data_IF_249362979090
#
_entry.id   IF_249362979090
#
_cell.length_a   1.000
_cell.length_b   1.000
_cell.length_c   1.000
_cell.angle_alpha   90.00
_cell.angle_beta   90.00
_cell.angle_gamma   90.00
#
_symmetry.space_group_name_H-M   'P 1'
#
loop_
_entity.id
_entity.type
_entity.pdbx_description
1 polymer ?
#
# COMPACT_ATOMS: atom_id res chain seq x y z
N UNK A 1 -14.13 10.24 28.02
CA UNK A 1 -14.23 9.22 27.09
C UNK A 1 -15.65 9.03 25.94
N UNK A 2 -16.99 9.08 26.30
CA UNK A 2 -17.64 8.93 25.43
C UNK A 2 -18.05 9.65 24.22
N UNK A 3 -17.68 10.44 24.84
CA UNK A 3 -17.49 11.51 23.46
C UNK A 3 -16.31 11.78 22.85
N UNK A 4 -14.81 11.22 23.20
CA UNK A 4 -13.67 11.32 22.46
C UNK A 4 -13.42 9.81 21.59
N UNK A 5 -14.61 9.01 21.92
CA UNK A 5 -14.32 7.67 21.30
C UNK A 5 -15.30 7.79 19.97
N UNK A 6 -16.58 8.49 20.38
CA UNK A 6 -17.38 8.96 19.08
C UNK A 6 -16.62 10.15 17.70
N UNK A 7 -16.02 11.33 18.48
CA UNK A 7 -15.26 11.84 17.41
C UNK A 7 -14.06 11.04 17.19
N UNK A 8 -13.35 10.13 17.70
CA UNK A 8 -12.20 9.44 16.63
C UNK A 8 -13.36 7.98 15.59
N UNK A 9 -14.07 8.04 16.11
CA UNK A 9 -14.94 6.93 15.31
C UNK A 9 -15.56 7.51 13.97
N UNK A 10 -15.97 8.60 14.05
CA UNK A 10 -16.28 9.62 13.37
C UNK A 10 -14.65 10.15 12.17
N UNK A 11 -14.00 10.69 12.87
CA UNK A 11 -12.44 10.67 12.21
C UNK A 11 -12.41 8.89 11.47
N UNK A 12 -12.06 8.09 12.09
CA UNK A 12 -12.02 6.68 10.61
C UNK A 12 -12.94 6.80 9.87
N UNK A 13 -14.37 6.98 10.39
CA UNK A 13 -15.28 6.41 9.31
C UNK A 13 -14.94 7.62 8.13
N UNK A 14 -14.49 9.02 8.25
CA UNK A 14 -14.61 9.53 7.06
C UNK A 14 -13.23 9.48 6.45
N UNK A 15 -11.97 9.07 7.53
CA UNK A 15 -10.97 8.87 6.82
C UNK A 15 -11.35 7.63 6.05
N UNK A 16 -12.18 6.46 5.79
CA UNK A 16 -12.10 5.23 5.30
C UNK A 16 -13.34 5.62 4.37
N UNK A 17 -14.03 6.66 4.16
CA UNK A 17 -15.06 7.37 3.30
C UNK A 17 -14.41 8.12 1.78
N UNK A 18 -13.55 9.16 2.45
CA UNK A 18 -12.40 9.51 1.96
C UNK A 18 -11.97 9.51 0.75
N UNK A 19 -11.80 10.17 -0.66
CA UNK A 19 -11.16 9.61 -2.05
C UNK A 19 -10.01 10.51 -1.07
N UNK A 20 -8.75 9.79 -2.42
CA UNK A 20 -7.36 10.43 -2.43
C UNK A 20 -7.36 12.62 -2.47
N UNK A 21 -8.44 12.91 -3.81
CA UNK A 21 -8.53 14.01 -3.62
C UNK A 21 -9.05 14.54 -2.32
N UNK A 22 -9.88 13.72 -1.47
CA UNK A 22 -10.64 14.32 -0.14
C UNK A 22 -9.28 14.74 0.48
N UNK A 23 -8.44 13.70 1.12
CA UNK A 23 -7.71 13.63 1.78
C UNK A 23 -6.53 14.71 1.71
N UNK A 24 -6.30 14.98 0.63
CA UNK A 24 -5.57 16.20 0.03
C UNK A 24 -5.75 17.31 0.10
N UNK A 25 -7.00 17.65 -0.34
CA UNK A 25 -7.56 18.84 0.34
C UNK A 25 -8.18 19.43 1.74
N UNK A 26 -8.23 18.49 2.69
CA UNK A 26 -8.42 18.74 3.63
C UNK A 26 -6.82 18.50 4.60
N UNK A 27 -6.11 18.87 4.44
CA UNK A 27 -5.01 18.39 5.20
C UNK A 27 -4.75 18.93 7.18
N UNK A 28 -5.05 19.76 7.46
CA UNK A 28 -5.49 19.69 9.08
C UNK A 28 -6.24 18.81 9.38
N UNK A 29 -7.59 18.74 8.67
CA UNK A 29 -8.15 17.27 9.29
C UNK A 29 -7.66 16.34 9.67
N UNK A 30 -7.01 15.94 8.20
CA UNK A 30 -6.29 14.30 8.18
C UNK A 30 -5.14 14.17 8.68
N UNK A 31 -4.26 15.23 8.86
CA UNK A 31 -2.98 15.68 9.89
C UNK A 31 -3.48 14.76 11.40
N UNK A 32 -4.68 15.81 11.97
CA UNK A 32 -5.54 14.88 13.24
C UNK A 32 -5.34 14.05 13.21
N UNK A 33 -6.11 13.46 12.03
CA UNK A 33 -6.80 12.42 12.22
C UNK A 33 -5.55 11.40 12.38
N UNK A 34 -4.42 11.43 11.58
CA UNK A 34 -3.28 10.73 11.38
C UNK A 34 -2.34 11.06 12.91
N UNK A 35 -2.30 11.68 13.86
CA UNK A 35 -2.47 12.13 14.89
C UNK A 35 -2.62 11.01 15.75
N UNK A 36 -3.96 11.44 15.67
CA UNK A 36 -4.91 10.34 16.79
C UNK A 36 -4.97 9.11 16.78
N UNK A 37 -4.94 8.47 14.92
CA UNK A 37 -5.10 6.92 15.27
C UNK A 37 -3.21 6.46 15.31
N UNK A 38 -1.97 7.31 15.08
CA UNK A 38 -0.37 7.21 15.59
C UNK A 38 -0.33 6.82 16.89
N UNK A 39 -1.31 7.94 17.80
CA UNK A 39 -1.03 8.10 19.42
C UNK A 39 -1.60 6.85 19.63
N UNK A 40 -3.05 6.21 19.20
CA UNK A 40 -3.86 5.38 19.48
C UNK A 40 -2.99 4.13 19.21
N UNK A 41 -2.48 3.99 18.15
CA UNK A 41 -1.62 2.61 17.87
C UNK A 41 -0.61 2.32 18.90
N UNK A 42 -0.08 3.79 19.00
CA UNK A 42 1.09 3.66 20.30
C UNK A 42 0.84 3.06 21.83
N UNK A 43 -0.49 3.59 22.11
CA UNK A 43 -1.07 3.17 23.45
C UNK A 43 -1.63 1.98 23.27
N UNK A 44 -1.92 1.23 22.82
CA UNK A 44 -2.73 -0.22 22.42
C UNK A 44 -1.78 -0.92 22.25
N UNK A 45 -0.10 -0.43 22.11
CA UNK A 45 1.05 -1.22 21.73
C UNK A 45 1.50 -1.83 23.42
N UNK A 46 1.40 -0.72 23.78
CA UNK A 46 2.05 -1.09 25.30
C UNK A 46 1.28 -1.96 26.19
N UNK A 47 -0.37 -2.59 25.79
CA UNK A 47 -1.47 -3.08 26.63
C UNK A 47 -1.23 -4.34 26.31
N UNK A 48 -1.37 -5.70 26.91
CA UNK A 48 -1.37 -7.29 26.79
C UNK A 48 -2.23 -7.02 25.74
N UNK A 49 -3.12 -6.89 26.13
CA UNK A 49 -4.64 -7.23 25.07
C UNK A 49 -4.63 -6.73 23.75
N UNK A 50 -3.82 -5.34 23.54
CA UNK A 50 -3.82 -4.79 22.16
C UNK A 50 -5.09 -3.64 22.14
N UNK A 51 -5.43 -3.25 23.34
CA UNK A 51 -6.72 -2.45 23.21
C UNK A 51 -6.10 -0.86 23.88
N UNK A 52 -6.33 0.20 23.42
CA UNK A 52 -6.40 0.94 23.51
C UNK A 52 -6.78 1.69 24.89
N UNK A 53 -6.82 3.08 25.61
CA UNK A 53 -7.58 3.57 26.34
C UNK A 53 -8.76 3.89 26.18
N UNK A 54 -9.23 4.23 24.93
CA UNK A 54 -10.94 4.86 23.99
C UNK A 54 -11.46 3.17 24.12
N UNK A 55 -10.85 2.64 24.21
CA UNK A 55 -11.60 0.84 23.84
C UNK A 55 -11.22 0.24 22.54
N UNK A 56 -10.16 1.18 21.43
CA UNK A 56 -9.83 0.48 20.13
C UNK A 56 -8.94 -1.27 19.93
N UNK A 57 -8.97 -2.12 19.71
CA UNK A 57 -8.33 -2.42 19.04
C UNK A 57 -6.87 -1.91 18.68
N UNK A 58 -5.49 -2.56 18.38
CA UNK A 58 -4.67 -1.73 17.76
C UNK A 58 -5.16 -1.67 16.25
N UNK A 59 -5.61 -3.10 15.52
CA UNK A 59 -6.08 -3.32 14.07
C UNK A 59 -7.39 -2.24 13.53
N UNK A 60 -7.91 -1.87 14.42
CA UNK A 60 -8.87 -0.51 14.31
C UNK A 60 -8.26 0.64 13.89
N UNK A 61 -7.18 1.58 14.47
CA UNK A 61 -6.71 2.74 13.97
C UNK A 61 -5.82 2.34 12.74
N UNK A 62 -4.87 1.16 12.97
CA UNK A 62 -4.04 0.38 11.94
C UNK A 62 -4.60 -0.08 10.63
N UNK A 63 -5.38 -0.52 10.59
CA UNK A 63 -6.61 -0.38 9.22
C UNK A 63 -6.86 0.58 8.00
N UNK A 64 -7.59 2.01 9.49
CA UNK A 64 -7.58 3.09 8.56
C UNK A 64 -6.07 3.51 8.42
N UNK A 65 -4.65 3.64 8.93
CA UNK A 65 -3.65 4.04 8.66
C UNK A 65 -3.05 3.02 7.42
N UNK A 66 -3.18 2.13 7.00
CA UNK A 66 -2.90 1.32 5.82
C UNK A 66 -3.63 1.84 5.08
N UNK A 67 -5.12 2.09 4.90
CA UNK A 67 -5.65 2.85 3.60
C UNK A 67 -5.23 4.33 3.61
N UNK A 68 -4.95 5.01 4.69
CA UNK A 68 -4.57 6.76 4.38
C UNK A 68 -3.15 6.29 3.59
N UNK A 69 -1.71 5.78 4.10
CA UNK A 69 -1.08 5.35 3.85
C UNK A 69 -0.57 4.84 2.24
N UNK A 70 -2.08 4.67 1.55
CA UNK A 70 -2.09 4.95 0.03
C UNK A 70 -1.56 6.48 -0.84
N UNK A 71 -1.57 6.83 -0.28
CA UNK A 71 -1.27 8.02 -0.26
C UNK A 71 0.26 8.53 0.40
N UNK A 72 1.38 9.16 -0.38
CA UNK A 72 2.41 9.21 0.12
C UNK A 72 2.55 10.53 1.00
N UNK A 73 1.83 11.43 0.77
CA UNK A 73 2.07 12.45 1.42
C UNK A 73 1.42 12.33 2.91
N UNK A 74 0.26 11.21 3.11
CA UNK A 74 -0.34 10.76 4.35
C UNK A 74 0.60 9.84 4.86
N UNK A 75 1.30 8.42 4.29
CA UNK A 75 2.56 8.10 4.78
C UNK A 75 3.50 9.59 5.30
N UNK A 76 4.10 10.20 4.29
CA UNK A 76 5.17 10.82 5.39
C UNK A 76 4.98 11.62 6.37
N UNK A 77 3.57 12.70 5.96
CA UNK A 77 2.91 12.78 7.82
C UNK A 77 3.03 12.23 8.60
N UNK A 78 2.37 10.91 8.37
CA UNK A 78 2.41 10.02 9.65
C UNK A 78 3.66 9.44 10.35
N UNK A 79 4.71 9.80 8.94
CA UNK A 79 6.68 8.96 9.74
C UNK A 79 6.83 9.87 10.56
N UNK A 80 6.98 11.29 10.08
CA UNK A 80 8.13 12.20 10.08
C UNK A 80 7.66 13.46 10.92
N UNK A 81 6.22 13.76 10.67
CA UNK A 81 5.45 15.37 11.26
C UNK A 81 4.01 14.65 11.82
N UNK A 82 3.84 13.71 12.34
CA UNK A 82 2.80 13.19 13.33
C UNK A 82 2.91 13.69 14.60
N UNK A 83 2.03 14.36 15.22
CA UNK A 83 2.00 14.79 16.63
C UNK A 83 1.61 14.07 17.42
N UNK A 84 2.51 13.52 18.45
CA UNK A 84 2.34 12.33 19.19
C UNK A 84 3.07 12.35 20.68
N UNK A 85 2.30 11.67 21.70
CA UNK A 85 2.87 11.91 22.94
C UNK A 85 3.33 10.11 23.80
N UNK A 86 4.48 10.08 24.08
CA UNK A 86 5.45 10.23 23.64
C UNK A 86 5.52 10.81 22.18
N UNK A 87 6.30 12.37 21.93
CA UNK A 87 6.74 12.18 20.54
C UNK A 87 7.66 11.23 19.55
N UNK A 88 6.67 10.21 18.36
CA UNK A 88 7.83 9.46 17.99
C UNK A 88 8.47 10.01 16.38
N UNK A 89 9.95 9.75 16.17
CA UNK A 89 10.44 10.05 15.00
C UNK A 89 9.96 9.22 14.15
N UNK A 90 10.34 8.90 12.75
CA UNK A 90 10.67 8.58 11.87
C UNK A 90 11.07 6.86 12.14
N UNK A 91 11.89 6.84 12.71
CA UNK A 91 12.85 5.49 13.18
C UNK A 91 11.92 4.95 14.31
N UNK A 92 11.23 5.35 15.05
CA UNK A 92 10.54 4.90 16.28
C UNK A 92 9.50 4.22 15.53
N UNK A 93 9.20 5.04 14.59
CA UNK A 93 7.32 4.70 14.18
C UNK A 93 7.55 3.43 13.22
N UNK A 94 8.57 3.14 12.26
CA UNK A 94 8.86 2.26 11.67
C UNK A 94 9.11 0.99 12.22
N UNK A 95 9.84 1.40 13.67
CA UNK A 95 10.27 -0.23 14.75
C UNK A 95 9.15 0.17 15.13
N UNK A 96 8.28 0.41 15.68
CA UNK A 96 6.73 0.39 16.41
C UNK A 96 6.18 -0.93 14.99
N UNK A 97 5.78 -0.21 14.03
CA UNK A 97 5.52 -1.21 12.93
C UNK A 97 5.83 -2.67 12.67
N UNK A 98 7.42 -2.61 12.38
CA UNK A 98 8.42 -3.94 12.55
C UNK A 98 8.03 -4.79 13.33
N UNK A 99 8.24 -4.37 14.89
CA UNK A 99 7.83 -5.33 15.98
C UNK A 99 6.39 -5.19 16.25
N UNK A 100 5.37 -4.87 16.14
CA UNK A 100 4.10 -5.29 15.89
C UNK A 100 3.81 -6.07 14.75
N UNK A 101 4.45 -6.14 13.33
CA UNK A 101 3.94 -7.48 12.72
C UNK A 101 5.07 -8.71 12.80
N UNK A 102 6.03 -8.64 13.82
CA UNK A 102 6.58 -9.80 14.39
C UNK A 102 5.45 -10.41 15.30
N UNK A 103 5.40 -9.55 16.58
CA UNK A 103 4.56 -9.75 17.32
C UNK A 103 3.68 -10.65 16.66
N UNK A 104 2.59 -9.93 16.06
CA UNK A 104 1.32 -10.59 15.57
C UNK A 104 1.76 -11.64 14.82
N UNK A 105 2.51 -12.04 14.01
CA UNK A 105 3.44 -13.09 13.22
C UNK A 105 3.76 -14.39 14.11
N UNK A 106 3.79 -14.30 15.11
CA UNK A 106 4.44 -15.31 16.23
C UNK A 106 3.47 -16.83 15.91
N UNK A 107 3.66 -17.41 17.01
CA UNK A 107 3.20 -18.90 16.73
C UNK A 107 1.45 -19.29 16.69
N UNK A 108 0.90 -18.43 16.98
CA UNK A 108 -0.74 -18.37 17.05
C UNK A 108 -1.18 -17.96 16.31
N UNK A 109 -1.08 -17.38 15.12
CA UNK A 109 -1.81 -16.44 14.02
C UNK A 109 -2.85 -17.33 13.12
N UNK A 110 -2.43 -18.82 13.20
CA UNK A 110 -3.38 -19.82 12.32
C UNK A 110 -4.45 -19.79 12.96
N UNK A 111 -4.52 -19.33 14.22
CA UNK A 111 -5.86 -19.78 15.07
C UNK A 111 -7.00 -18.59 15.05
N UNK A 112 -6.55 -17.61 15.10
CA UNK A 112 -6.99 -16.50 15.32
C UNK A 112 -7.19 -15.54 14.43
N UNK A 113 -8.42 -15.56 13.65
CA UNK A 113 -8.41 -14.18 12.65
C UNK A 113 -8.13 -13.02 12.74
N UNK A 114 -8.63 -12.39 13.96
CA UNK A 114 -8.13 -10.80 14.55
C UNK A 114 -6.82 -10.91 14.30
N UNK A 115 -5.89 -11.36 14.97
CA UNK A 115 -4.41 -11.65 14.92
C UNK A 115 -4.04 -11.72 13.60
N UNK A 116 -4.61 -12.77 12.32
CA UNK A 116 -4.21 -12.65 11.13
C UNK A 116 -4.36 -11.20 10.26
N UNK A 117 -5.57 -10.67 10.34
CA UNK A 117 -6.10 -9.76 9.89
C UNK A 117 -4.84 -8.43 10.37
N UNK A 118 -4.92 -8.59 11.47
CA UNK A 118 -3.72 -7.00 11.95
C UNK A 118 -2.54 -7.35 11.77
N UNK A 119 -2.17 -8.53 11.61
CA UNK A 119 -1.08 -9.01 11.01
C UNK A 119 -0.82 -8.15 9.40
N UNK A 120 -2.10 -8.58 8.62
CA UNK A 120 -1.81 -8.17 7.19
C UNK A 120 -2.16 -6.91 7.07
N UNK A 121 -3.02 -6.30 7.58
CA UNK A 121 -2.78 -4.90 7.77
C UNK A 121 -1.02 -4.08 7.86
N UNK A 122 -0.26 -4.71 8.83
CA UNK A 122 0.90 -4.08 9.41
C UNK A 122 1.56 -4.47 8.25
N UNK A 123 1.86 -5.60 7.17
CA UNK A 123 2.06 -6.15 6.24
C UNK A 123 2.08 -4.77 5.03
N UNK A 124 0.74 -4.72 4.88
CA UNK A 124 0.38 -3.65 3.79
C UNK A 124 1.21 -2.19 4.07
N UNK A 125 0.94 -1.86 5.33
CA UNK A 125 1.95 -1.02 5.93
C UNK A 125 3.13 -1.13 5.75
N UNK A 126 4.13 -1.50 5.84
CA UNK A 126 5.63 -1.87 5.62
C UNK A 126 5.87 -2.56 4.64
N UNK A 127 4.63 -2.74 3.41
CA UNK A 127 5.01 -2.16 2.09
C UNK A 127 4.95 -1.22 1.50
N UNK A 128 3.82 -0.08 2.06
CA UNK A 128 4.02 0.88 1.62
C UNK A 128 4.63 1.76 2.02
N UNK A 129 5.53 1.18 3.21
CA UNK A 129 6.75 2.09 3.57
C UNK A 129 8.05 1.68 2.61
N UNK A 130 8.25 0.72 2.37
CA UNK A 130 9.31 -0.27 1.11
C UNK A 130 9.49 1.11 0.12
N UNK A 131 8.37 1.27 -0.20
CA UNK A 131 8.19 2.14 -1.42
C UNK A 131 9.09 3.53 -1.66
N UNK A 132 9.08 3.95 -0.35
CA UNK A 132 9.79 5.24 0.08
C UNK A 132 11.82 5.20 -0.13
N UNK A 133 12.33 5.28 -0.95
CA UNK A 133 13.82 4.57 -0.93
C UNK A 133 14.70 5.38 0.45
N UNK A 134 14.35 6.38 0.74
CA UNK A 134 15.06 7.05 1.98
C UNK A 134 14.48 5.62 3.52
N UNK A 135 13.61 5.21 3.04
CA UNK A 135 13.42 3.88 4.66
C UNK A 135 13.54 2.69 4.22
N UNK A 136 14.31 2.36 2.86
CA UNK A 136 14.79 1.05 2.80
C UNK A 136 15.34 0.65 3.21
N UNK A 137 16.80 1.27 3.61
CA UNK A 137 18.19 0.79 4.29
C UNK A 137 17.49 0.56 5.74
N UNK A 138 16.51 1.13 6.43
CA UNK A 138 16.15 0.94 7.75
C UNK A 138 15.27 -0.31 8.11
N UNK A 139 14.62 -0.59 7.07
CA UNK A 139 13.89 -1.75 6.57
C UNK A 139 14.77 -2.90 6.47
N UNK A 140 15.74 -2.91 5.83
CA UNK A 140 17.12 -3.70 5.13
C UNK A 140 18.16 -4.40 6.37
N UNK A 141 18.21 -3.38 7.36
CA UNK A 141 18.93 -3.47 8.56
C UNK A 141 18.38 -4.53 9.54
N UNK A 142 16.92 -4.29 9.85
CA UNK A 142 16.25 -5.63 10.44
C UNK A 142 16.45 -6.77 9.77
N UNK A 143 16.70 -8.05 10.71
CA UNK A 143 17.05 -9.21 10.34
C UNK A 143 16.39 -10.43 10.34
N UNK A 144 14.92 -9.78 11.55
CA UNK A 144 14.01 -10.41 12.09
C UNK A 144 13.13 -10.53 10.98
N UNK A 145 12.86 -8.94 10.80
CA UNK A 145 11.68 -8.52 9.90
C UNK A 145 11.94 -9.24 8.68
N UNK A 146 13.25 -9.40 7.88
CA UNK A 146 13.54 -9.62 6.62
C UNK A 146 13.30 -11.08 6.61
N UNK A 147 13.86 -11.97 7.34
CA UNK A 147 13.85 -13.21 7.77
C UNK A 147 12.25 -13.89 7.48
N UNK A 148 11.37 -13.05 8.62
CA UNK A 148 9.82 -12.86 8.32
C UNK A 148 9.60 -12.91 7.25
N UNK A 149 9.46 -11.63 6.72
CA UNK A 149 8.66 -11.58 5.27
C UNK A 149 9.22 -12.39 3.96
N UNK A 150 10.56 -13.00 3.91
CA UNK A 150 11.17 -14.03 3.23
C UNK A 150 10.00 -15.28 3.40
N UNK A 151 10.40 -16.19 5.09
CA UNK A 151 9.10 -17.05 4.72
C UNK A 151 7.78 -16.98 4.42
N UNK A 152 7.07 -15.61 4.37
CA UNK A 152 5.71 -15.31 3.74
C UNK A 152 5.52 -15.59 2.53
N UNK A 153 6.93 -15.17 1.88
CA UNK A 153 6.61 -15.24 0.55
C UNK A 153 7.23 -16.66 0.16
N UNK A 154 8.05 -17.39 0.43
CA UNK A 154 8.23 -18.65 0.09
C UNK A 154 7.33 -19.69 0.81
N UNK A 155 6.05 -19.16 2.12
CA UNK A 155 5.36 -20.84 2.01
C UNK A 155 4.69 -20.90 1.01
N UNK A 156 4.59 -22.30 0.68
CA UNK A 156 3.81 -23.16 -0.64
C UNK A 156 2.85 -23.69 -0.01
N UNK A 157 2.06 -23.25 1.21
CA UNK A 157 1.57 -23.53 1.67
C UNK A 157 -0.02 -22.56 1.47
N UNK A 158 -0.24 -22.39 -0.04
CA UNK A 158 -1.14 -21.99 -0.57
C UNK A 158 -2.37 -23.24 -0.73
N UNK A 159 -2.61 -24.13 -0.03
CA UNK A 159 -3.76 -24.69 -0.16
C UNK A 159 -4.86 -24.21 0.71
N UNK A 160 -5.74 -23.32 -0.42
CA UNK A 160 -7.13 -22.81 -0.13
C UNK A 160 -7.15 -21.84 1.23
N UNK A 161 -6.57 -20.42 0.43
CA UNK A 161 -7.38 -19.19 1.34
C UNK A 161 -8.76 -19.52 1.75
N UNK A 162 -8.90 -20.02 2.63
CA UNK A 162 -10.56 -19.72 3.28
C UNK A 162 -10.43 -17.76 2.83
N UNK A 163 -11.43 -17.29 2.17
CA UNK A 163 -11.62 -15.98 2.03
C UNK A 163 -11.67 -15.32 3.18
N UNK A 164 -10.73 -14.68 3.45
CA UNK A 164 -10.27 -14.12 4.53
C UNK A 164 -10.28 -12.53 4.26
N UNK A 165 -11.00 -11.87 4.92
CA UNK A 165 -11.55 -10.54 4.47
C UNK A 165 -10.46 -9.48 4.22
N UNK A 166 -9.86 -9.46 3.04
CA UNK A 166 -8.71 -8.34 2.81
C UNK A 166 -9.61 -7.08 2.05
N UNK A 167 -9.28 -6.22 3.01
CA UNK A 167 -10.47 -4.97 2.40
C UNK A 167 -9.56 -4.69 1.00
N UNK A 168 -10.80 -3.73 0.07
CA UNK A 168 -10.53 -3.42 -0.55
C UNK A 168 -8.69 -2.34 -1.14
N UNK A 169 -8.42 -1.86 0.03
CA UNK A 169 -6.86 -0.96 -0.23
C UNK A 169 -5.86 -1.78 0.44
N UNK A 170 -5.98 -2.94 0.26
CA UNK A 170 -4.92 -4.02 0.94
C UNK A 170 -4.84 -5.23 -0.21
N UNK A 171 -3.39 -5.63 0.12
CA UNK A 171 -3.44 -7.11 -0.75
C UNK A 171 -3.27 -8.31 0.63
N UNK A 172 -3.20 -9.35 0.04
CA UNK A 172 -3.05 -10.53 0.51
C UNK A 172 -1.55 -10.47 1.41
N UNK A 173 -0.85 -11.24 2.50
CA UNK A 173 0.36 -10.97 2.76
C UNK A 173 1.39 -12.34 1.93
N UNK A 174 0.78 -12.68 1.06
CA UNK A 174 2.00 -13.55 0.35
C UNK A 174 2.52 -11.84 -0.87
N UNK A 175 1.49 -11.66 -1.31
CA UNK A 175 1.54 -10.45 -2.55
C UNK A 175 2.40 -9.09 -1.69
N UNK A 176 1.70 -8.88 -0.47
CA UNK A 176 2.52 -7.45 -0.19
C UNK A 176 4.09 -8.15 0.27
N UNK A 177 4.20 -9.47 1.10
CA UNK A 177 5.65 -10.04 1.66
C UNK A 177 6.42 -9.81 0.43
N UNK A 178 5.65 -10.69 -1.13
CA UNK A 178 6.80 -9.88 -2.08
C UNK A 178 7.01 -8.88 -2.88
N UNK A 179 5.92 -8.05 -2.58
CA UNK A 179 6.14 -6.73 -2.85
C UNK A 179 7.29 -6.14 -2.19
N UNK A 180 7.29 -6.27 -0.75
CA UNK A 180 8.40 -6.08 0.29
C UNK A 180 10.04 -5.99 -0.69
N UNK A 181 9.73 -7.17 -0.75
CA UNK A 181 11.15 -7.97 -1.00
C UNK A 181 11.60 -6.97 -2.55
N UNK A 182 10.73 -7.14 -3.47
CA UNK A 182 11.09 -6.73 -4.59
C UNK A 182 11.82 -4.99 -4.02
N UNK A 183 10.63 -4.14 -3.90
CA UNK A 183 11.10 -3.00 -3.09
C UNK A 183 12.87 -2.78 -2.72
N UNK A 184 12.71 -3.92 -1.99
CA UNK A 184 14.11 -3.98 -1.10
C UNK A 184 15.67 -4.30 -1.82
N UNK A 185 14.73 -4.36 -3.27
CA UNK A 185 16.13 -4.99 -4.12
C UNK A 185 17.01 -6.62 -3.60
N UNK A 186 15.53 -7.66 -3.33
CA UNK A 186 16.10 -8.26 -2.78
C UNK A 186 15.30 -9.84 -3.77
N UNK A 187 16.17 -10.16 -4.99
CA UNK A 187 15.31 -10.82 -5.82
C UNK A 187 15.52 -12.40 -4.89
N UNK A 188 14.42 -12.76 -5.04
CA UNK A 188 13.76 -14.31 -4.49
C UNK A 188 14.16 -15.52 -4.98
N UNK A 189 14.72 -14.90 -6.38
CA UNK A 189 15.59 -16.01 -7.70
C UNK A 189 16.29 -15.14 -8.30
N UNK A 190 17.26 -15.42 -8.41
CA UNK A 190 18.00 -15.07 -9.50
C UNK A 190 18.19 -15.04 -10.83
N UNK A 191 16.87 -14.46 -11.09
CA UNK A 191 16.32 -13.60 -12.39
C UNK A 191 16.58 -12.38 -12.09
N UNK A 192 17.51 -11.87 -12.56
CA UNK A 192 17.29 -10.19 -13.05
C UNK A 192 16.13 -10.50 -13.95
N UNK A 193 14.81 -9.89 -13.81
CA UNK A 193 14.07 -9.39 -14.38
C UNK A 193 14.18 -8.63 -15.47
N UNK A 194 14.81 -9.11 -16.64
CA UNK A 194 15.18 -7.77 -17.55
C UNK A 194 14.17 -6.78 -17.74
N UNK A 195 14.64 -5.71 -17.58
CA UNK A 195 13.65 -4.33 -17.58
C UNK A 195 13.63 -3.71 -19.42
N UNK A 196 12.18 -5.13 -19.51
CA UNK A 196 11.60 -4.87 -21.06
C UNK A 196 11.46 -3.59 -21.32
N UNK A 197 12.12 -2.99 -22.27
CA UNK A 197 11.85 -1.82 -22.80
C UNK A 197 10.09 -1.51 -23.65
N UNK A 198 10.01 -0.38 -22.51
CA UNK A 198 8.49 -0.38 -22.93
C UNK A 198 8.63 0.93 -24.03
N UNK A 199 9.89 1.29 -24.65
CA UNK A 199 9.98 2.33 -26.01
C UNK A 199 9.19 1.54 -27.17
N UNK A 200 9.39 0.17 -27.74
CA UNK A 200 9.54 0.22 -28.98
C UNK A 200 7.73 0.38 -29.31
N UNK A 201 7.09 -0.23 -28.20
CA UNK A 201 5.07 0.23 -28.38
C UNK A 201 4.88 1.69 -28.45
N UNK A 202 5.48 1.99 -27.24
CA UNK A 202 5.44 3.79 -26.99
C UNK A 202 5.73 4.44 -28.24
N UNK A 203 6.76 4.04 -29.17
CA UNK A 203 7.01 4.70 -30.50
C UNK A 203 6.08 4.44 -31.29
N UNK A 204 5.86 2.81 -31.56
CA UNK A 204 4.97 2.74 -32.67
C UNK A 204 3.47 3.21 -32.48
N UNK A 205 3.10 3.38 -31.43
CA UNK A 205 1.99 4.30 -30.79
C UNK A 205 1.88 5.37 -31.20
N UNK A 206 2.78 6.32 -31.34
CA UNK A 206 2.99 7.50 -31.40
C UNK A 206 3.04 7.56 -32.79
N UNK A 207 4.03 6.78 -33.28
CA UNK A 207 4.34 6.76 -34.66
C UNK A 207 2.85 6.95 -35.72
N UNK A 208 1.61 6.50 -34.73
CA UNK A 208 0.43 6.11 -35.35
C UNK A 208 -0.62 7.01 -34.79
N UNK A 209 -0.05 8.01 -34.13
CA UNK A 209 -0.71 9.27 -33.62
C UNK A 209 -1.61 9.99 -34.46
N UNK A 210 -1.68 9.99 -35.54
CA UNK A 210 -2.70 10.32 -36.29
C UNK A 210 -4.01 9.27 -36.83
N UNK A 211 -3.85 8.45 -36.11
CA UNK A 211 -4.93 7.09 -36.15
C UNK A 211 -6.10 7.51 -35.22
N UNK A 212 -5.32 7.66 -33.75
CA UNK A 212 -5.87 8.15 -32.37
C UNK A 212 -5.00 8.97 -31.64
N UNK A 213 -5.59 9.63 -30.51
CA UNK A 213 -5.28 10.44 -29.50
C UNK A 213 -4.52 9.55 -28.63
N UNK A 214 -3.43 9.55 -28.40
CA UNK A 214 -2.24 8.60 -27.02
C UNK A 214 -2.05 9.53 -26.13
N UNK A 215 -2.49 9.02 -24.67
CA UNK A 215 -1.62 9.57 -23.51
C UNK A 215 -1.12 8.66 -22.54
N UNK A 216 -0.10 9.48 -22.64
CA UNK A 216 0.67 8.81 -21.45
C UNK A 216 0.87 9.29 -20.05
N UNK A 217 0.88 8.45 -19.04
CA UNK A 217 1.16 8.77 -17.89
C UNK A 217 2.20 9.62 -17.45
N UNK A 218 3.27 9.04 -18.19
CA UNK A 218 4.80 10.44 -17.99
C UNK A 218 4.81 11.57 -19.17
N UNK A 219 4.19 11.82 -19.97
CA UNK A 219 4.50 12.84 -20.77
C UNK A 219 3.95 14.47 -20.37
N UNK A 220 3.01 13.83 -18.83
CA UNK A 220 1.92 14.96 -18.93
C UNK A 220 2.12 15.50 -17.51
N UNK A 221 2.83 15.08 -17.02
CA UNK A 221 3.56 15.06 -15.38
C UNK A 221 4.38 16.33 -15.31
N UNK A 222 4.33 17.44 -15.68
CA UNK A 222 4.90 18.63 -14.74
C UNK A 222 4.76 18.89 -12.96
N UNK A 223 6.13 19.47 -12.54
CA UNK A 223 6.07 18.70 -11.56
C UNK A 223 5.26 19.63 -9.72
N UNK A 224 4.00 19.89 -10.47
CA UNK A 224 3.60 21.16 -9.44
C UNK A 224 1.82 20.57 -9.06
N UNK A 225 1.24 19.69 -9.76
CA UNK A 225 0.16 19.24 -9.90
C UNK A 225 -0.59 17.65 -9.38
N UNK A 226 -1.51 17.52 -8.63
CA UNK A 226 -1.85 15.95 -7.98
C UNK A 226 -1.59 15.53 -9.19
N UNK A 227 -0.68 14.28 -9.04
CA UNK A 227 -0.45 13.62 -10.02
C UNK A 227 -1.63 12.48 -10.71
N UNK A 228 -2.22 11.91 -9.52
CA UNK A 228 -3.60 10.75 -9.63
C UNK A 228 -4.79 11.69 -10.33
N UNK A 229 -4.46 12.63 -10.19
CA UNK A 229 -5.94 13.33 -11.23
C UNK A 229 -5.70 13.86 -11.86
N UNK A 230 -4.87 13.98 -12.71
CA UNK A 230 -4.27 13.63 -14.17
C UNK A 230 -4.96 12.13 -14.95
N UNK A 231 -3.59 11.43 -14.03
CA UNK A 231 -4.19 9.97 -14.25
C UNK A 231 -5.66 9.28 -14.48
N UNK A 232 -6.22 9.80 -13.34
CA UNK A 232 -7.80 9.35 -12.93
C UNK A 232 -8.97 10.03 -14.21
N UNK A 233 -8.26 10.97 -14.92
CA UNK A 233 -8.50 11.76 -15.85
C UNK A 233 -8.90 11.28 -17.37
N UNK A 234 -7.12 11.39 -17.19
CA UNK A 234 -6.75 10.34 -18.50
C UNK A 234 -7.71 9.30 -18.85
N UNK A 235 -7.94 8.32 -17.84
CA UNK A 235 -8.57 6.83 -17.66
C UNK A 235 -9.89 7.44 -17.58
N UNK A 236 -10.43 8.17 -17.63
CA UNK A 236 -12.00 8.77 -17.54
C UNK A 236 -11.86 9.24 -19.05
N UNK A 237 -11.02 10.03 -19.69
CA UNK A 237 -11.81 10.49 -20.99
C UNK A 237 -11.19 9.18 -21.89
N UNK A 238 -10.63 8.53 -22.04
CA UNK A 238 -9.73 7.32 -22.55
C UNK A 238 -11.27 6.46 -23.00
N UNK A 239 -11.27 5.95 -23.93
CA UNK A 239 -11.99 5.12 -24.66
C UNK A 239 -12.03 3.37 -24.32
N UNK A 240 -9.91 3.18 -24.49
CA UNK A 240 -9.29 1.73 -24.11
C UNK A 240 -8.03 2.32 -23.55
N UNK A 241 -7.74 1.03 -22.54
CA UNK A 241 -6.70 1.55 -21.51
C UNK A 241 -5.84 0.59 -22.26
N UNK A 242 -4.43 0.38 -22.11
CA UNK A 242 -3.22 -0.03 -22.74
C UNK A 242 -2.90 -0.62 -21.08
N UNK A 243 -2.87 -1.72 -20.51
CA UNK A 243 -2.07 -2.09 -19.30
C UNK A 243 -0.66 -2.80 -19.53
N UNK A 244 0.35 -2.28 -20.17
CA UNK A 244 1.76 -2.66 -20.16
C UNK A 244 2.41 -3.59 -19.47
N UNK A 245 2.12 -4.85 -18.94
CA UNK A 245 2.45 -5.71 -17.85
C UNK A 245 3.67 -6.60 -18.03
N UNK A 246 4.58 -5.65 -16.99
CA UNK A 246 6.21 -6.08 -16.92
C UNK A 246 5.62 -6.47 -14.95
N UNK A 247 6.82 -7.20 -14.97
CA UNK A 247 7.10 -7.62 -13.22
C UNK A 247 6.99 -6.06 -12.30
N UNK A 248 7.97 -5.08 -12.38
CA UNK A 248 7.12 -3.61 -12.48
C UNK A 248 6.22 -3.03 -12.26
N UNK A 249 5.14 -3.70 -13.29
CA UNK A 249 4.18 -2.94 -13.32
C UNK A 249 2.85 -3.65 -12.28
N UNK A 250 3.46 -5.13 -12.14
CA UNK A 250 2.27 -5.85 -10.75
C UNK A 250 2.86 -5.85 -9.18
N UNK A 251 4.09 -5.14 -9.25
CA UNK A 251 4.94 -4.56 -7.98
C UNK A 251 4.51 -2.91 -7.77
N UNK A 252 3.74 -2.43 -8.66
CA UNK A 252 3.97 -1.14 -8.81
C UNK A 252 2.52 -0.77 -8.38
N UNK A 253 2.17 0.03 -6.65
CA UNK A 253 1.12 0.41 -6.26
C UNK A 253 0.17 1.05 -7.53
N UNK A 254 0.65 2.36 -7.70
CA UNK A 254 0.24 3.31 -8.52
C UNK A 254 -0.20 2.51 -9.94
N UNK A 255 0.32 1.64 -10.61
CA UNK A 255 0.30 0.66 -11.68
C UNK A 255 -1.50 0.09 -11.46
N UNK A 256 -1.18 -0.46 -9.98
CA UNK A 256 -2.82 -1.42 -9.65
C UNK A 256 -3.79 -0.21 -9.30
N UNK A 257 -3.75 0.73 -9.02
CA UNK A 257 -4.65 1.71 -8.39
C UNK A 257 -5.26 2.17 -9.75
N UNK A 258 -3.96 2.40 -10.91
CA UNK A 258 -4.98 2.88 -12.20
C UNK A 258 -5.61 1.79 -12.72
N UNK A 259 -5.12 0.70 -12.92
CA UNK A 259 -5.91 -1.05 -13.53
C UNK A 259 -7.48 -1.36 -12.96
N UNK A 260 -7.46 -0.62 -11.57
CA UNK A 260 -8.52 -0.85 -10.83
C UNK A 260 -9.69 -0.15 -10.92
N UNK A 261 -8.77 1.46 -11.00
CA UNK A 261 -10.06 2.10 -11.59
C UNK A 261 -10.21 2.59 -12.39
N UNK A 262 -9.82 1.59 -13.57
CA UNK A 262 -10.14 1.87 -15.14
C UNK A 262 -11.03 0.57 -15.17
N UNK A 263 -10.89 -0.21 -14.56
CA UNK A 263 -12.32 -1.64 -14.27
C UNK A 263 -13.01 -1.06 -13.33
N UNK A 264 -13.36 -0.43 -12.59
CA UNK A 264 -14.19 0.00 -11.76
C UNK A 264 -14.96 1.42 -12.76
N UNK A 265 -14.34 2.27 -13.72
CA UNK A 265 -15.09 2.67 -14.59
C UNK A 265 -15.05 2.23 -16.20
N UNK A 266 -15.58 0.62 -15.92
CA UNK A 266 -15.89 -0.29 -16.83
C UNK A 266 -15.22 0.64 -18.17
N UNK A 267 -14.00 0.57 -18.35
CA UNK A 267 -12.97 0.73 -19.61
C UNK A 267 -12.96 -0.68 -20.21
N UNK A 268 -12.79 -0.01 -21.73
CA UNK A 268 -12.28 -1.01 -22.70
C UNK A 268 -10.54 -1.74 -22.25
N UNK A 269 -9.94 -2.76 -21.69
CA UNK A 269 -8.46 -3.04 -21.37
C UNK A 269 -7.96 -4.19 -21.96
N UNK A 270 -6.80 -3.25 -22.68
CA UNK A 270 -6.12 -4.14 -23.45
C UNK A 270 -4.94 -4.41 -22.56
N UNK A 271 -4.64 -5.80 -21.92
CA UNK A 271 -3.00 -6.47 -21.58
C UNK A 271 -2.44 -6.81 -21.99
N UNK A 272 -1.15 -6.17 -21.93
CA UNK A 272 -0.06 -6.51 -23.04
C UNK A 272 1.65 -6.38 -21.94
N UNK A 273 1.40 -8.31 -22.37
CA UNK A 273 2.52 -8.55 -21.84
C UNK A 273 3.69 -8.29 -22.18
N UNK A 274 5.13 -7.30 -21.90
CA UNK A 274 6.11 -6.87 -22.01
C UNK A 274 7.48 -7.99 -21.66
N UNK A 275 8.05 -8.82 -21.94
CA UNK A 275 8.48 -9.70 -21.28
C UNK A 275 8.43 -11.13 -21.98
N UNK A 276 8.62 -12.07 -20.82
CA UNK A 276 8.07 -13.87 -20.51
C UNK A 276 7.03 -13.46 -20.16
N UNK A 277 5.45 -14.17 -20.22
CA UNK A 277 4.20 -14.53 -19.06
C UNK A 277 4.94 -15.13 -18.59
N UNK A 278 4.80 -14.26 -16.97
CA UNK A 278 5.51 -14.99 -15.62
C UNK A 278 4.20 -15.31 -15.11
N UNK A 279 4.31 -17.11 -14.39
CA UNK A 279 3.09 -17.05 -13.70
C UNK A 279 2.11 -15.94 -12.76
N UNK A 280 1.05 -15.47 -13.63
CA UNK A 280 0.70 -14.64 -13.10
C UNK A 280 -1.09 -14.45 -12.94
N UNK A 281 -1.58 -14.70 -11.87
CA UNK A 281 -2.82 -15.49 -11.42
C UNK A 281 -3.88 -13.73 -11.40
N UNK A 282 -3.63 -12.71 -11.62
CA UNK A 282 -4.82 -11.97 -11.76
C UNK A 282 -5.37 -11.26 -12.61
N UNK A 283 -5.44 -11.85 -13.78
CA UNK A 283 -6.08 -11.64 -15.02
C UNK A 283 -7.19 -13.04 -14.98
#
# INVERSE_FOLDING_TARGET
>A
MLNDTNNLLLSMAIALLSTPKQIRSDNKRMNRSLNQLLQITMEASKIENHRSNVGFHISEPLGVLAKLFVDDHSLEYALSHAETDPQLDVTSTIDLFVKLFIEFRGASVQKNQLEHFTCTILLNILWSISFQDHYKTKLQQNEEFFKTVKSLAMDSSETVVVDDYVPSSMESMKKAANGILYNLNETLNDKKVDMTNKQPILAELARKANLFSLWIDRDHLSSNEDLWEKIALGIKQSYVVLCLLSQDYFNSKSCRKEASFAVKRKKEIIPIYIGEPGDCDWL
#
